data_IF_043521372062
#
_entry.id   IF_043521372062
#
_cell.length_a   1.000
_cell.length_b   1.000
_cell.length_c   1.000
_cell.angle_alpha   90.00
_cell.angle_beta   90.00
_cell.angle_gamma   90.00
#
_symmetry.space_group_name_H-M   'P 1'
#
loop_
_entity.id
_entity.type
_entity.pdbx_description
1 polymer ?
#
# COMPACT_ATOMS: atom_id res chain seq x y z
N UNK A 1 7.94 -10.84 -65.13
CA UNK A 1 7.46 -10.24 -64.72
C UNK A 1 6.10 -10.31 -63.48
N UNK A 2 6.11 -10.61 -62.55
CA UNK A 2 4.84 -11.10 -61.45
C UNK A 2 4.09 -10.17 -61.69
N UNK A 3 2.92 -9.78 -62.32
CA UNK A 3 1.93 -8.69 -62.42
C UNK A 3 0.78 -9.26 -60.95
N UNK A 4 1.25 -8.41 -60.37
CA UNK A 4 -0.22 -8.55 -59.25
C UNK A 4 -1.39 -8.40 -59.10
N UNK A 5 -2.74 -8.47 -59.25
CA UNK A 5 -3.87 -8.27 -59.19
C UNK A 5 -4.09 -6.89 -58.91
N UNK A 6 -4.37 -5.92 -58.88
CA UNK A 6 -4.14 -4.40 -58.28
C UNK A 6 -5.21 -4.18 -57.12
N UNK A 7 -5.90 -4.75 -57.01
CA UNK A 7 -6.64 -4.96 -55.02
C UNK A 7 -5.21 -5.52 -53.66
N UNK A 8 -4.33 -5.92 -54.56
CA UNK A 8 -3.37 -6.52 -53.63
C UNK A 8 -2.55 -5.48 -53.34
N UNK A 9 -2.33 -4.82 -54.27
CA UNK A 9 -1.34 -3.07 -54.38
C UNK A 9 -2.38 -2.14 -53.55
N UNK A 10 -3.62 -2.35 -53.68
CA UNK A 10 -4.60 -1.33 -52.21
C UNK A 10 -4.69 -1.84 -51.24
N UNK A 11 -4.90 -3.20 -50.84
CA UNK A 11 -4.40 -3.42 -49.86
C UNK A 11 -2.92 -3.59 -49.08
N UNK A 12 -1.90 -3.42 -49.45
CA UNK A 12 -0.43 -3.19 -49.18
C UNK A 12 -0.75 -1.50 -48.54
N UNK A 13 -1.17 -0.65 -49.77
CA UNK A 13 -1.08 0.85 -49.21
C UNK A 13 -2.20 1.01 -48.10
N UNK A 14 -3.29 0.20 -48.24
CA UNK A 14 -4.01 0.54 -46.95
C UNK A 14 -3.12 -0.10 -45.91
N UNK A 15 -2.53 -1.27 -45.98
CA UNK A 15 -1.81 -1.87 -44.35
C UNK A 15 -0.42 -0.38 -44.05
N UNK A 16 0.10 -0.35 -44.81
CA UNK A 16 1.35 0.62 -44.45
C UNK A 16 0.91 2.06 -43.96
N UNK A 17 -0.36 2.88 -44.86
CA UNK A 17 -1.08 3.88 -44.25
C UNK A 17 -1.71 3.92 -42.39
N UNK A 18 -2.21 2.28 -42.42
CA UNK A 18 -2.54 2.13 -41.03
C UNK A 18 -2.06 2.24 -40.37
N UNK A 19 -0.33 1.30 -40.40
CA UNK A 19 0.73 0.79 -39.74
C UNK A 19 1.09 2.26 -39.10
N UNK A 20 1.42 3.20 -40.38
CA UNK A 20 2.24 4.27 -40.10
C UNK A 20 1.20 5.13 -39.43
N UNK A 21 -0.22 5.25 -39.52
CA UNK A 21 -1.05 5.92 -38.47
C UNK A 21 -1.18 5.49 -37.03
N UNK A 22 -0.86 4.12 -36.74
CA UNK A 22 -0.57 3.27 -35.30
C UNK A 22 0.45 4.02 -34.82
N UNK A 23 1.96 3.83 -35.50
CA UNK A 23 3.31 4.40 -35.68
C UNK A 23 3.61 5.68 -35.04
N UNK A 24 2.35 6.73 -35.55
CA UNK A 24 2.81 8.33 -35.12
C UNK A 24 2.70 8.93 -34.09
N UNK A 25 2.17 8.23 -32.97
CA UNK A 25 1.86 8.30 -31.59
C UNK A 25 3.55 8.89 -30.96
N UNK A 26 4.39 7.49 -31.50
CA UNK A 26 5.62 7.85 -30.84
C UNK A 26 6.59 8.96 -31.36
N UNK A 27 6.21 9.75 -32.80
CA UNK A 27 6.73 10.85 -32.75
C UNK A 27 6.70 11.91 -32.14
N UNK A 28 5.45 12.09 -31.01
CA UNK A 28 5.51 12.96 -30.26
C UNK A 28 5.83 13.08 -29.20
N UNK A 29 6.62 14.16 -28.79
CA UNK A 29 7.81 13.86 -27.76
C UNK A 29 6.61 14.12 -26.42
N UNK A 30 6.93 13.59 -24.92
CA UNK A 30 6.40 13.57 -23.77
C UNK A 30 6.66 14.98 -23.33
N UNK A 31 5.82 15.74 -22.70
CA UNK A 31 6.20 17.40 -21.74
C UNK A 31 6.67 16.72 -20.66
N UNK A 32 7.57 17.75 -20.15
CA UNK A 32 7.84 17.45 -18.86
C UNK A 32 6.16 17.60 -17.76
N UNK A 33 6.23 17.42 -17.02
CA UNK A 33 4.64 17.86 -16.14
C UNK A 33 4.67 17.72 -14.93
N UNK A 34 4.00 18.57 -13.93
CA UNK A 34 3.67 18.19 -12.41
C UNK A 34 2.15 17.94 -12.57
N UNK A 35 2.10 16.44 -12.02
CA UNK A 35 1.09 16.34 -11.66
C UNK A 35 0.29 16.59 -10.08
N UNK A 36 -0.98 17.14 -9.57
CA UNK A 36 -1.37 17.50 -8.44
C UNK A 36 -2.71 16.59 -8.25
N UNK A 37 -2.24 15.42 -7.13
CA UNK A 37 -3.42 15.05 -6.89
C UNK A 37 -4.29 15.58 -5.83
N UNK A 38 -5.42 15.03 -5.42
CA UNK A 38 -6.46 15.46 -4.08
C UNK A 38 -5.80 14.16 -3.04
N UNK A 39 -5.43 14.08 -1.88
CA UNK A 39 -4.54 13.83 -0.99
C UNK A 39 -5.43 13.23 0.13
N UNK A 40 -6.63 14.07 0.55
CA UNK A 40 -7.66 14.15 1.29
C UNK A 40 -8.75 14.14 0.99
N UNK A 41 -9.83 14.02 0.29
CA UNK A 41 -10.91 14.29 -0.65
C UNK A 41 -10.95 15.80 -0.74
N UNK A 42 -10.19 16.78 -0.54
CA UNK A 42 -9.60 17.67 -1.37
C UNK A 42 -10.06 18.18 -2.76
N UNK A 43 -10.79 19.19 -3.12
CA UNK A 43 -11.41 19.57 -4.55
C UNK A 43 -10.68 19.84 -5.67
N UNK A 44 -10.21 18.85 -6.60
CA UNK A 44 -9.15 19.70 -7.24
C UNK A 44 -10.00 20.66 -8.70
N UNK A 45 -10.33 21.16 -8.20
CA UNK A 45 -11.62 22.62 -9.15
C UNK A 45 -10.32 23.43 -9.90
N UNK A 46 -11.33 24.85 -10.58
CA UNK A 46 -11.21 25.61 -11.33
C UNK A 46 -10.01 26.57 -10.19
N UNK A 47 -10.49 27.21 -8.82
CA UNK A 47 -10.01 27.79 -7.83
C UNK A 47 -8.09 26.88 -7.63
N UNK A 48 -8.14 25.71 -7.64
CA UNK A 48 -6.80 25.43 -7.29
C UNK A 48 -6.06 25.80 -8.43
N UNK A 49 -6.42 25.49 -9.83
CA UNK A 49 -5.73 25.84 -11.40
C UNK A 49 -5.30 26.95 -11.26
N UNK A 50 -5.91 27.97 -10.38
CA UNK A 50 -5.44 29.56 -10.66
C UNK A 50 -4.77 29.78 -9.61
N UNK A 51 -4.65 29.53 -8.29
CA UNK A 51 -3.72 29.57 -7.23
C UNK A 51 -2.67 28.55 -7.97
N UNK A 52 -2.30 27.70 -8.62
CA UNK A 52 -1.46 26.48 -9.04
C UNK A 52 -1.15 27.89 -10.42
N UNK A 53 -1.47 28.34 -11.02
CA UNK A 53 -1.20 29.43 -12.26
C UNK A 53 -0.36 30.35 -11.75
N UNK A 54 -1.12 31.02 -10.37
CA UNK A 54 -0.69 32.23 -9.66
C UNK A 54 0.73 32.16 -9.42
N UNK A 55 1.25 31.12 -8.71
CA UNK A 55 1.99 30.62 -7.88
C UNK A 55 3.14 30.63 -8.83
N UNK A 56 3.03 29.80 -9.62
CA UNK A 56 4.06 29.58 -10.82
C UNK A 56 4.47 31.13 -11.47
N UNK A 57 3.62 31.79 -12.07
CA UNK A 57 3.92 33.37 -12.00
C UNK A 57 4.60 34.01 -11.60
N UNK A 58 4.31 34.06 -9.98
CA UNK A 58 4.90 34.94 -9.38
C UNK A 58 6.37 34.21 -8.80
N UNK A 59 6.77 33.41 -9.31
CA UNK A 59 7.97 32.03 -9.03
C UNK A 59 8.64 32.15 -10.10
N UNK A 60 8.16 32.81 -11.39
CA UNK A 60 8.83 33.12 -12.52
C UNK A 60 9.19 31.78 -13.64
N UNK A 61 8.22 30.43 -13.03
CA UNK A 61 8.20 29.58 -13.95
C UNK A 61 7.54 29.44 -14.82
N UNK A 62 7.43 29.67 -16.78
CA UNK A 62 6.72 29.48 -17.34
C UNK A 62 6.09 28.09 -17.40
N UNK A 63 4.66 28.22 -17.47
CA UNK A 63 4.14 27.00 -18.13
C UNK A 63 3.46 26.81 -19.88
N UNK A 64 3.34 25.42 -19.98
CA UNK A 64 2.58 25.52 -21.20
C UNK A 64 0.93 25.45 -21.16
N UNK A 65 0.91 24.57 -20.42
CA UNK A 65 -0.70 24.35 -20.54
C UNK A 65 -0.85 23.97 -19.02
N UNK A 66 -2.24 24.32 -18.33
CA UNK A 66 -2.61 23.37 -17.32
C UNK A 66 -4.08 22.52 -17.11
N UNK A 67 -3.86 21.67 -17.49
CA UNK A 67 -5.09 20.87 -17.79
C UNK A 67 -5.75 20.58 -16.08
N UNK A 68 -6.92 20.78 -15.89
CA UNK A 68 -7.61 20.11 -15.26
C UNK A 68 -8.89 18.75 -15.76
N UNK A 69 -8.59 17.85 -14.53
CA UNK A 69 -9.24 16.38 -15.11
C UNK A 69 -10.06 16.33 -13.63
N UNK A 70 -10.84 15.42 -13.91
CA UNK A 70 -12.01 15.00 -13.07
C UNK A 70 -11.06 14.80 -11.21
N UNK A 71 -10.18 14.09 -11.15
CA UNK A 71 -9.14 13.69 -10.02
C UNK A 71 -7.69 14.43 -10.30
N UNK A 72 -7.38 14.73 -11.43
CA UNK A 72 -5.76 15.42 -10.96
C UNK A 72 -5.81 16.99 -11.95
N UNK A 73 -5.53 17.70 -11.38
CA UNK A 73 -4.58 19.27 -12.27
C UNK A 73 -3.32 18.51 -12.85
N UNK A 74 -3.17 19.16 -14.46
CA UNK A 74 -1.82 18.54 -14.60
C UNK A 74 -0.99 19.71 -15.30
N UNK A 75 0.15 20.16 -14.70
CA UNK A 75 0.82 21.24 -15.21
C UNK A 75 2.07 21.29 -16.25
N UNK A 76 1.77 21.28 -17.42
CA UNK A 76 2.92 21.17 -18.63
C UNK A 76 4.29 22.14 -18.72
N UNK A 77 5.06 22.15 -18.22
CA UNK A 77 6.52 22.71 -18.72
C UNK A 77 6.78 22.38 -19.57
N UNK A 78 8.00 23.88 -20.03
CA UNK A 78 8.92 23.80 -21.40
C UNK A 78 10.22 22.72 -21.05
N UNK A 79 10.66 22.15 -19.52
CA UNK A 79 11.85 21.74 -19.59
C UNK A 79 11.74 20.89 -18.10
N UNK A 80 12.67 19.69 -18.10
CA UNK A 80 12.90 18.49 -17.07
C UNK A 80 13.25 19.48 -15.93
N UNK A 81 14.23 20.27 -16.03
CA UNK A 81 14.54 21.59 -14.74
C UNK A 81 13.86 22.69 -14.16
N UNK A 82 12.74 22.81 -14.75
CA UNK A 82 11.76 23.81 -13.81
C UNK A 82 10.49 22.82 -13.14
N UNK A 83 10.29 21.54 -13.40
CA UNK A 83 9.55 20.00 -12.77
C UNK A 83 9.85 20.68 -11.29
N UNK A 84 11.13 20.08 -11.03
CA UNK A 84 11.83 20.20 -9.76
C UNK A 84 11.32 21.65 -8.86
N UNK A 85 11.58 23.00 -9.73
CA UNK A 85 11.77 24.21 -9.22
C UNK A 85 9.80 24.30 -9.26
N UNK A 86 9.31 24.16 -9.81
CA UNK A 86 7.37 24.01 -10.02
C UNK A 86 6.97 23.36 -8.74
N UNK A 87 7.69 22.27 -8.37
CA UNK A 87 7.35 21.24 -7.61
C UNK A 87 7.79 21.80 -6.30
N UNK A 88 8.74 22.55 -6.10
CA UNK A 88 9.32 22.95 -4.59
C UNK A 88 8.08 24.08 -4.35
N UNK A 89 8.29 25.25 -5.25
CA UNK A 89 7.16 26.29 -5.52
C UNK A 89 5.99 26.19 -4.79
N UNK A 90 5.47 24.92 -5.00
CA UNK A 90 3.98 24.43 -5.27
C UNK A 90 3.91 23.96 -3.35
N UNK A 91 4.70 23.11 -3.17
CA UNK A 91 4.70 22.34 -2.00
C UNK A 91 4.37 23.24 -0.73
N UNK A 92 4.57 24.74 -0.82
CA UNK A 92 4.18 25.15 0.19
C UNK A 92 2.71 25.87 0.00
N UNK A 93 2.20 26.42 -1.16
CA UNK A 93 0.85 26.25 -1.36
C UNK A 93 0.23 25.26 -0.97
N UNK A 94 0.45 24.16 -1.74
CA UNK A 94 -0.78 22.88 -1.72
C UNK A 94 -0.74 22.31 -0.48
N UNK A 95 0.45 22.46 0.43
CA UNK A 95 0.32 21.79 1.83
C UNK A 95 -0.12 20.55 1.86
N UNK A 96 -0.62 19.76 2.82
CA UNK A 96 -0.59 18.30 2.95
C UNK A 96 -2.34 18.05 2.27
N UNK A 97 -2.58 18.33 1.67
CA UNK A 97 -3.82 18.26 0.94
C UNK A 97 -3.82 17.28 -0.24
N UNK A 98 -2.76 17.97 -1.22
CA UNK A 98 -2.35 17.52 -2.37
C UNK A 98 -0.90 17.25 -2.48
N UNK A 99 -0.94 15.66 -3.34
CA UNK A 99 0.19 15.34 -3.77
C UNK A 99 0.69 15.75 -5.05
N UNK A 100 2.46 16.54 -5.11
CA UNK A 100 2.19 16.80 -6.70
C UNK A 100 3.86 15.60 -7.00
N UNK A 101 3.45 15.56 -7.96
CA UNK A 101 4.33 14.48 -8.95
C UNK A 101 4.59 14.69 -9.90
N UNK A 102 6.15 14.51 -10.24
CA UNK A 102 6.70 15.19 -11.22
C UNK A 102 6.61 13.69 -12.40
N UNK A 103 5.92 14.06 -13.89
CA UNK A 103 5.02 13.15 -14.75
C UNK A 103 5.75 13.75 -15.60
N UNK A 104 5.50 12.73 -17.00
CA UNK A 104 5.73 12.96 -18.67
C UNK A 104 4.52 12.95 -18.93
N UNK A 105 3.75 14.11 -19.20
CA UNK A 105 2.39 14.70 -20.22
C UNK A 105 2.86 14.07 -21.44
N UNK A 106 1.51 13.22 -22.05
CA UNK A 106 1.36 13.03 -23.65
C UNK A 106 0.97 14.14 -24.35
N UNK A 107 1.93 14.22 -25.42
CA UNK A 107 1.46 15.31 -26.37
C UNK A 107 0.58 14.62 -27.57
N UNK A 108 0.28 13.44 -27.21
CA UNK A 108 -0.61 13.26 -28.90
C UNK A 108 -2.29 13.37 -28.58
N UNK A 109 -2.50 14.22 -29.80
CA UNK A 109 -3.48 14.45 -29.92
C UNK A 109 -4.65 13.93 -29.62
N UNK A 110 -6.36 14.37 -28.72
CA UNK A 110 -6.97 13.30 -28.99
C UNK A 110 -7.88 12.82 -30.06
N UNK A 111 -7.72 12.98 -31.50
CA UNK A 111 -7.89 12.23 -32.47
C UNK A 111 -7.45 11.57 -32.40
N UNK A 112 -6.62 11.30 -32.19
CA UNK A 112 -5.12 10.15 -32.88
C UNK A 112 -5.42 9.24 -31.73
N UNK A 113 -5.41 9.53 -29.95
CA UNK A 113 -5.41 8.33 -28.84
C UNK A 113 -7.39 8.29 -29.14
N UNK A 114 -8.20 8.67 -29.35
CA UNK A 114 -9.53 8.20 -29.62
C UNK A 114 -9.58 7.25 -30.44
N UNK A 115 -8.51 6.79 -31.39
CA UNK A 115 -8.34 5.92 -32.32
C UNK A 115 -7.84 4.26 -31.54
N UNK A 116 -7.60 4.73 -30.22
CA UNK A 116 -6.62 3.66 -29.48
C UNK A 116 -5.10 3.68 -30.19
N UNK A 117 -4.70 4.83 -30.57
CA UNK A 117 -3.42 4.69 -31.27
C UNK A 117 -2.70 5.40 -30.07
N UNK A 118 -1.51 4.53 -29.40
CA UNK A 118 -1.33 5.66 -27.76
C UNK A 118 0.38 5.39 -28.24
N UNK A 119 1.38 6.56 -27.43
CA UNK A 119 2.84 5.99 -27.75
C UNK A 119 3.02 4.88 -27.34
N UNK A 120 3.98 4.35 -27.82
CA UNK A 120 5.12 2.94 -26.87
C UNK A 120 5.11 3.00 -25.76
N UNK A 121 5.05 2.33 -24.61
CA UNK A 121 5.50 2.27 -23.45
C UNK A 121 7.02 2.58 -23.20
N UNK A 122 7.98 3.49 -22.93
CA UNK A 122 9.24 2.88 -22.89
C UNK A 122 9.93 2.54 -21.75
N UNK A 123 10.32 1.50 -21.26
CA UNK A 123 10.51 1.09 -20.44
C UNK A 123 11.82 1.87 -19.31
N UNK A 124 12.78 1.16 -18.73
CA UNK A 124 13.68 2.32 -17.42
C UNK A 124 14.24 1.87 -18.27
N UNK A 125 15.24 1.17 -19.34
CA UNK A 125 16.15 1.28 -20.14
C UNK A 125 16.15 2.51 -21.02
N UNK A 126 15.46 3.01 -21.68
CA UNK A 126 14.85 3.82 -22.68
C UNK A 126 14.62 5.37 -22.47
N UNK A 127 13.57 5.42 -20.57
CA UNK A 127 13.59 7.08 -19.86
C UNK A 127 14.22 6.83 -18.90
N UNK A 128 14.81 6.02 -18.43
CA UNK A 128 15.38 5.64 -16.86
C UNK A 128 14.41 5.46 -15.78
N UNK A 129 14.99 6.39 -14.55
CA UNK A 129 14.33 5.95 -13.38
C UNK A 129 14.69 4.86 -12.66
N UNK A 130 13.65 4.39 -11.58
CA UNK A 130 13.98 3.67 -10.32
C UNK A 130 13.71 1.86 -10.32
N UNK A 131 14.79 1.39 -10.05
CA UNK A 131 14.56 0.13 -10.06
C UNK A 131 14.72 -0.60 -8.93
N UNK A 132 13.69 -1.32 -8.10
CA UNK A 132 13.33 -1.30 -6.41
C UNK A 132 13.80 -3.01 -6.81
N UNK A 133 14.78 -4.08 -5.98
CA UNK A 133 13.90 -5.19 -5.46
C UNK A 133 13.90 -5.35 -3.76
N UNK A 134 12.84 -5.44 -3.66
CA UNK A 134 12.24 -5.40 -2.57
C UNK A 134 12.29 -7.03 -2.27
N UNK A 135 12.96 -7.66 -0.73
CA UNK A 135 12.86 -9.13 -0.03
C UNK A 135 11.46 -8.86 1.13
N UNK A 136 10.11 -10.11 0.51
CA UNK A 136 9.50 -9.92 2.13
C UNK A 136 10.21 -10.49 3.11
N UNK A 137 9.68 -10.35 4.21
CA UNK A 137 10.13 -10.77 5.36
C UNK A 137 9.38 -11.61 5.66
N UNK A 138 9.42 -13.12 5.18
CA UNK A 138 8.41 -14.61 6.07
C UNK A 138 8.70 -14.72 7.62
N UNK A 139 9.69 -14.59 8.01
CA UNK A 139 10.08 -14.93 9.25
C UNK A 139 9.69 -13.75 10.11
N UNK A 140 8.89 -12.31 9.84
CA UNK A 140 8.49 -11.26 10.43
C UNK A 140 6.74 -11.97 9.87
N UNK A 141 6.55 -12.74 9.10
CA UNK A 141 5.09 -12.73 8.71
C UNK A 141 4.86 -13.70 9.72
N UNK A 142 5.62 -14.73 9.39
CA UNK A 142 5.20 -16.15 10.33
C UNK A 142 5.36 -15.91 11.60
N UNK A 143 6.15 -15.21 12.27
CA UNK A 143 6.11 -14.54 13.58
C UNK A 143 4.58 -13.95 14.22
N UNK A 144 4.07 -13.07 13.44
CA UNK A 144 2.95 -12.25 13.31
C UNK A 144 1.84 -13.35 13.09
N UNK A 145 1.98 -13.99 12.29
CA UNK A 145 0.96 -15.21 12.13
C UNK A 145 1.01 -16.24 13.26
N UNK A 146 2.00 -16.24 14.12
CA UNK A 146 2.33 -17.57 15.15
C UNK A 146 1.58 -16.89 16.50
N UNK A 147 1.80 -15.73 16.68
CA UNK A 147 1.08 -14.59 17.44
C UNK A 147 -0.04 -14.61 17.64
N UNK A 148 -0.64 -14.68 16.52
CA UNK A 148 -2.48 -14.61 16.18
C UNK A 148 -2.54 -16.15 17.06
N UNK A 149 -2.08 -16.75 16.09
CA UNK A 149 -2.28 -18.23 17.09
C UNK A 149 -2.52 -18.35 18.42
N UNK A 150 -1.56 -17.96 18.92
CA UNK A 150 -1.15 -18.27 20.30
C UNK A 150 -2.59 -17.09 21.12
N UNK A 151 -3.17 -16.40 21.18
CA UNK A 151 -3.99 -15.54 21.24
C UNK A 151 -5.65 -16.23 20.66
N UNK A 152 -5.71 -16.50 19.64
CA UNK A 152 -6.95 -17.43 19.45
C UNK A 152 -7.01 -18.74 20.05
N UNK A 153 -6.00 -19.52 20.44
CA UNK A 153 -5.99 -20.96 20.81
C UNK A 153 -6.00 -20.37 22.29
N UNK A 154 -5.90 -19.00 23.26
CA UNK A 154 -6.14 -18.46 24.66
C UNK A 154 -7.16 -18.67 24.51
N UNK A 155 -8.09 -17.33 23.25
CA UNK A 155 -9.56 -17.22 23.30
C UNK A 155 -10.59 -18.98 23.50
N UNK A 156 -10.42 -19.35 22.40
CA UNK A 156 -10.81 -20.97 22.58
C UNK A 156 -11.02 -21.62 23.66
N UNK A 157 -9.85 -21.73 24.62
CA UNK A 157 -9.65 -22.46 25.64
C UNK A 157 -10.67 -21.85 26.76
N UNK A 158 -10.33 -20.46 27.19
CA UNK A 158 -11.22 -19.69 27.73
C UNK A 158 -12.66 -19.61 27.48
N UNK A 159 -13.17 -19.46 26.61
CA UNK A 159 -14.16 -19.57 25.85
C UNK A 159 -15.10 -21.28 26.18
N UNK A 160 -14.56 -22.29 25.54
CA UNK A 160 -14.44 -23.78 26.34
C UNK A 160 -14.49 -23.67 27.46
N UNK A 161 -14.08 -23.05 29.05
CA UNK A 161 -13.90 -23.63 29.84
C UNK A 161 -12.86 -24.70 29.93
N UNK A 162 -11.90 -24.31 29.56
CA UNK A 162 -10.80 -25.30 29.88
C UNK A 162 -9.28 -24.54 30.78
N UNK A 163 -9.23 -24.57 31.60
CA UNK A 163 -8.28 -24.38 31.90
C UNK A 163 -6.53 -24.74 31.78
N UNK A 164 -5.68 -23.94 31.78
CA UNK A 164 -4.35 -23.95 31.03
C UNK A 164 -3.51 -23.27 31.95
N UNK A 165 -2.38 -23.60 31.97
CA UNK A 165 -1.03 -23.33 32.76
C UNK A 165 -0.49 -22.59 32.42
N UNK A 166 -0.40 -23.08 30.72
CA UNK A 166 0.40 -22.09 29.41
C UNK A 166 0.03 -22.31 28.03
N UNK A 167 0.22 -21.02 27.32
CA UNK A 167 0.33 -21.07 25.85
C UNK A 167 0.97 -20.67 25.83
N UNK A 168 2.52 -20.99 24.92
CA UNK A 168 3.70 -20.19 24.46
C UNK A 168 3.92 -20.81 23.17
N UNK A 169 4.88 -19.96 22.61
CA UNK A 169 5.99 -20.35 21.24
C UNK A 169 6.88 -21.05 21.79
N UNK A 170 7.38 -22.35 20.80
CA UNK A 170 9.18 -22.78 21.22
C UNK A 170 9.57 -22.36 20.18
N UNK A 171 10.85 -22.12 20.45
CA UNK A 171 12.30 -21.82 19.29
C UNK A 171 12.22 -22.61 17.50
N UNK A 172 11.22 -23.77 17.64
CA UNK A 172 10.92 -24.41 16.87
C UNK A 172 9.44 -23.60 15.61
N UNK A 173 9.15 -22.65 16.48
CA UNK A 173 7.93 -22.24 15.67
C UNK A 173 6.57 -23.29 15.81
N UNK A 174 6.75 -24.26 16.93
CA UNK A 174 5.32 -24.26 17.26
C UNK A 174 5.28 -23.49 18.45
N UNK A 175 3.66 -23.84 18.79
CA UNK A 175 2.92 -23.45 19.90
C UNK A 175 2.33 -24.88 20.91
N UNK A 176 3.26 -24.70 22.13
CA UNK A 176 2.61 -25.55 23.55
C UNK A 176 1.49 -25.09 24.34
N UNK A 177 0.68 -25.97 24.04
CA UNK A 177 -0.52 -25.25 25.60
C UNK A 177 -0.26 -26.34 26.52
N UNK A 178 0.11 -26.17 27.77
CA UNK A 178 0.39 -27.31 28.62
C UNK A 178 -1.14 -26.56 29.24
N UNK A 179 -1.77 -27.80 29.80
CA UNK A 179 -3.42 -27.75 30.55
C UNK A 179 -3.28 -28.31 31.84
N UNK A 180 -3.91 -27.19 32.81
CA UNK A 180 -4.03 -27.56 34.18
C UNK A 180 -4.74 -29.19 35.04
N UNK A 181 -5.45 -29.60 34.07
CA UNK A 181 -5.90 -30.98 34.35
C UNK A 181 -5.65 -31.96 32.88
N UNK A 182 -5.28 -32.92 32.78
CA UNK A 182 -4.47 -33.85 31.76
C UNK A 182 -6.26 -34.57 31.04
N UNK A 183 -7.48 -34.39 32.24
CA UNK A 183 -8.62 -34.79 31.72
C UNK A 183 -9.46 -33.99 30.76
N UNK A 184 -9.04 -32.61 30.52
CA UNK A 184 -9.53 -31.54 29.39
C UNK A 184 -8.78 -31.91 27.98
N UNK A 185 -7.93 -32.80 28.00
CA UNK A 185 -7.29 -33.01 27.23
C UNK A 185 -7.82 -33.23 25.52
N UNK A 186 -8.70 -33.84 25.58
CA UNK A 186 -9.60 -34.16 24.46
C UNK A 186 -10.13 -32.88 24.21
N UNK A 187 -11.09 -32.43 24.76
CA UNK A 187 -11.85 -31.19 24.53
C UNK A 187 -10.65 -29.74 24.46
N UNK A 188 -9.85 -29.74 24.73
CA UNK A 188 -9.42 -28.75 23.97
C UNK A 188 -8.85 -28.80 23.01
N UNK A 189 -8.09 -30.41 22.76
CA UNK A 189 -7.88 -30.86 21.45
C UNK A 189 -8.53 -30.50 20.07
N UNK A 190 -10.28 -30.54 20.65
CA UNK A 190 -11.21 -30.71 19.80
C UNK A 190 -11.81 -29.08 19.26
N UNK A 191 -11.43 -28.29 20.42
CA UNK A 191 -12.00 -26.99 20.18
C UNK A 191 -10.50 -26.08 19.60
N UNK A 192 -9.08 -26.62 19.61
CA UNK A 192 -8.13 -26.00 18.80
C UNK A 192 -8.34 -26.83 17.41
N UNK A 193 -8.88 -27.78 17.17
CA UNK A 193 -9.29 -28.45 15.92
C UNK A 193 -10.33 -27.80 14.73
N UNK A 194 -11.35 -27.37 15.77
CA UNK A 194 -12.60 -26.82 15.12
C UNK A 194 -12.09 -25.21 15.36
N UNK A 195 -11.36 -24.39 15.68
CA UNK A 195 -11.21 -22.69 15.61
C UNK A 195 -9.74 -23.05 14.17
N UNK A 196 -8.79 -24.03 14.18
CA UNK A 196 -7.55 -23.68 13.73
C UNK A 196 -7.94 -25.18 12.87
N UNK A 197 -8.51 -25.42 11.98
CA UNK A 197 -8.34 -27.14 11.33
C UNK A 197 -7.24 -27.09 10.02
N UNK A 198 -6.31 -26.22 10.32
CA UNK A 198 -5.03 -26.16 9.34
C UNK A 198 -4.24 -26.46 9.73
N UNK A 199 -4.05 -26.47 11.30
CA UNK A 199 -2.96 -27.23 11.78
C UNK A 199 -2.89 -28.04 12.46
N UNK A 200 -1.50 -29.01 12.38
CA UNK A 200 -1.23 -30.64 13.15
C UNK A 200 -1.14 -30.42 14.47
N UNK A 201 -1.68 -31.32 15.28
CA UNK A 201 -1.15 -31.33 16.88
C UNK A 201 -1.08 -32.76 16.99
N UNK A 202 -0.29 -32.79 18.25
CA UNK A 202 0.33 -33.33 19.01
C UNK A 202 0.21 -34.01 20.39
N UNK A 203 -0.47 -34.55 21.05
CA UNK A 203 -0.71 -34.74 22.45
C UNK A 203 0.47 -35.58 23.41
N UNK A 204 1.29 -34.90 24.07
CA UNK A 204 1.91 -35.62 25.00
C UNK A 204 1.75 -35.14 26.44
N UNK A 205 1.22 -36.20 27.24
CA UNK A 205 1.17 -36.41 28.55
C UNK A 205 -0.86 -35.29 28.81
N UNK A 206 -0.03 -34.44 29.93
CA UNK A 206 -0.59 -33.05 29.77
C UNK A 206 -0.62 -31.70 28.64
N UNK A 207 0.06 -31.92 27.72
CA UNK A 207 1.03 -30.81 26.57
C UNK A 207 0.21 -31.02 25.47
N UNK A 208 -0.34 -30.22 24.58
CA UNK A 208 -0.98 -30.20 23.17
C UNK A 208 0.18 -29.47 22.33
N UNK A 209 1.13 -30.38 21.24
CA UNK A 209 2.07 -29.50 20.76
C UNK A 209 1.08 -29.05 18.99
N UNK A 210 1.26 -28.00 19.06
CA UNK A 210 0.31 -27.49 17.81
C UNK A 210 1.55 -26.56 16.87
N UNK A 211 1.81 -27.40 15.41
CA UNK A 211 2.94 -26.93 14.64
C UNK A 211 1.43 -26.41 13.01
N UNK A 212 2.45 -25.72 12.59
CA UNK A 212 1.89 -24.91 11.12
C UNK A 212 2.24 -26.12 10.18
N UNK A 213 2.11 -27.16 9.36
CA UNK A 213 1.72 -27.74 8.13
C UNK A 213 3.24 -27.09 7.26
N UNK A 214 3.91 -27.58 6.63
CA UNK A 214 4.53 -27.36 5.04
C UNK A 214 3.56 -26.44 4.25
N UNK A 215 2.79 -27.13 4.22
CA UNK A 215 1.68 -26.58 2.88
C UNK A 215 1.12 -24.54 3.47
N UNK A 216 0.95 -25.45 4.72
CA UNK A 216 0.37 -23.82 5.42
C UNK A 216 1.07 -22.87 5.91
N UNK A 217 2.50 -23.27 5.92
CA UNK A 217 3.65 -22.18 6.26
C UNK A 217 4.04 -21.69 4.41
N UNK A 218 3.61 -22.47 3.42
CA UNK A 218 4.29 -22.08 2.11
C UNK A 218 3.21 -20.90 1.43
N UNK A 219 1.71 -21.44 2.13
CA UNK A 219 0.65 -20.52 1.83
C UNK A 219 0.53 -19.34 2.51
N UNK A 220 1.28 -19.11 3.97
CA UNK A 220 1.56 -17.82 4.37
C UNK A 220 2.03 -17.04 3.84
N UNK A 221 3.28 -17.89 3.49
CA UNK A 221 4.60 -17.55 2.84
C UNK A 221 4.05 -16.38 1.40
N UNK A 222 2.98 -16.96 0.81
CA UNK A 222 2.87 -16.66 -0.86
C UNK A 222 1.51 -15.71 -0.66
N UNK A 223 0.72 -15.78 0.88
CA UNK A 223 -0.39 -14.60 1.19
C UNK A 223 0.43 -13.21 1.42
N UNK A 224 1.44 -13.49 2.54
CA UNK A 224 2.38 -12.25 2.69
C UNK A 224 2.76 -11.53 1.30
N UNK A 225 3.09 -12.16 0.60
CA UNK A 225 3.85 -11.39 -0.30
C UNK A 225 2.90 -11.26 -1.32
N UNK A 226 1.47 -11.65 -1.82
CA UNK A 226 0.48 -11.22 -2.32
C UNK A 226 0.07 -9.73 -1.78
N UNK A 227 -0.02 -9.85 -0.65
CA UNK A 227 -0.60 -8.58 0.31
C UNK A 227 0.67 -7.67 0.30
N UNK A 228 1.95 -7.66 -0.13
CA UNK A 228 2.83 -7.02 -0.02
C UNK A 228 2.85 -6.12 -1.55
N UNK A 229 2.85 -7.00 -2.51
CA UNK A 229 2.24 -6.87 -4.07
C UNK A 229 1.33 -5.20 -4.41
N UNK A 230 -0.02 -6.09 -3.51
CA UNK A 230 -1.06 -5.12 -3.33
C UNK A 230 -0.60 -3.58 -2.87
N UNK A 231 -0.25 -4.04 -1.69
CA UNK A 231 0.12 -2.59 -1.27
C UNK A 231 1.07 -1.54 -1.49
N UNK A 232 2.16 -2.36 -2.66
CA UNK A 232 3.08 -1.57 -3.15
C UNK A 232 2.41 -0.92 -4.26
N UNK A 233 1.65 -1.81 -4.91
CA UNK A 233 0.41 -1.41 -6.05
C UNK A 233 -0.41 -0.19 -5.27
N UNK A 234 -0.85 -0.04 -4.69
CA UNK A 234 -1.56 1.60 -3.83
C UNK A 234 -0.73 2.39 -3.99
N UNK A 235 0.37 2.31 -3.19
CA UNK A 235 1.73 3.64 -2.84
C UNK A 235 1.93 4.04 -4.07
N UNK A 236 2.79 3.17 -5.33
CA UNK A 236 2.91 3.53 -6.47
C UNK A 236 1.78 4.73 -6.96
N UNK A 237 0.81 4.20 -7.12
CA UNK A 237 -0.83 4.36 -7.71
C UNK A 237 -0.70 5.93 -7.43
N UNK A 238 -0.45 6.10 -5.75
CA UNK A 238 -0.50 7.24 -4.98
C UNK A 238 0.69 8.34 -5.48
N UNK A 239 1.89 7.58 -5.99
CA UNK A 239 2.74 8.71 -6.77
C UNK A 239 2.75 9.32 -7.55
N UNK A 240 1.58 8.72 -8.70
CA UNK A 240 1.40 9.70 -9.93
C UNK A 240 2.02 8.92 -11.19
N UNK A 241 2.77 7.61 -10.91
CA UNK A 241 4.15 7.01 -11.18
C UNK A 241 2.87 6.81 -12.79
N UNK A 242 3.20 6.87 -13.76
CA UNK A 242 2.86 6.38 -15.43
C UNK A 242 3.84 4.88 -15.46
N UNK A 243 2.60 3.64 -15.83
CA UNK A 243 3.08 2.38 -15.52
C UNK A 243 4.05 1.51 -15.29
N UNK A 244 4.10 1.66 -13.87
CA UNK A 244 4.39 1.23 -12.87
C UNK A 244 4.84 -0.35 -13.47
N UNK A 245 5.39 -0.84 -13.21
CA UNK A 245 5.70 -2.36 -13.55
C UNK A 245 6.00 -3.17 -11.96
N UNK A 246 5.37 -3.49 -11.51
CA UNK A 246 5.47 -4.28 -10.04
C UNK A 246 5.00 -5.76 -10.45
N UNK A 247 5.84 -6.50 -9.93
CA UNK A 247 5.89 -8.10 -10.43
C UNK A 247 6.68 -9.28 -9.12
N UNK A 248 6.24 -9.90 -8.83
CA UNK A 248 7.01 -11.05 -8.59
C UNK A 248 7.93 -12.10 -8.98
N UNK A 249 9.13 -11.62 -8.30
CA UNK A 249 10.55 -12.52 -8.59
C UNK A 249 10.63 -13.36 -7.97
N UNK A 250 10.66 -14.93 -8.26
CA UNK A 250 10.67 -16.11 -7.42
C UNK A 250 9.62 -16.07 -6.40
N UNK A 251 10.15 -16.89 -5.04
CA UNK A 251 9.13 -16.73 -3.99
C UNK A 251 9.18 -15.68 -2.95
N UNK A 252 10.11 -14.66 -2.68
CA UNK A 252 10.13 -13.91 -1.53
C UNK A 252 10.60 -12.63 -2.52
N UNK A 253 10.16 -12.52 -3.11
CA UNK A 253 11.13 -10.85 -4.13
C UNK A 253 10.15 -10.40 -4.72
N UNK A 254 9.89 -9.54 -4.95
CA UNK A 254 9.35 -7.91 -5.70
C UNK A 254 10.46 -7.56 -6.37
N UNK A 255 9.90 -7.33 -7.43
CA UNK A 255 10.33 -5.89 -8.37
C UNK A 255 9.40 -4.85 -8.64
N UNK A 256 9.72 -3.52 -7.91
CA UNK A 256 9.22 -2.84 -8.91
C UNK A 256 10.08 -1.23 -9.61
N UNK A 257 9.62 -1.52 -11.08
CA UNK A 257 10.06 -0.48 -11.97
C UNK A 257 9.33 0.97 -12.04
N UNK A 258 10.22 1.59 -11.85
CA UNK A 258 9.06 3.53 -11.92
C UNK A 258 9.63 4.20 -12.63
N UNK A 259 9.57 3.83 -14.07
CA UNK A 259 9.99 4.45 -15.28
C UNK A 259 9.80 5.82 -15.43
N UNK A 260 10.66 7.00 -15.70
CA UNK A 260 10.43 8.50 -15.56
C UNK A 260 10.86 9.19 -13.94
N UNK A 261 10.74 8.39 -12.79
CA UNK A 261 11.07 8.76 -11.49
C UNK A 261 12.50 9.26 -11.36
N UNK A 262 12.45 10.38 -11.02
CA UNK A 262 13.15 11.30 -11.12
C UNK A 262 13.96 11.35 -9.64
N UNK A 263 13.16 11.45 -8.88
CA UNK A 263 13.77 11.63 -6.85
C UNK A 263 13.49 10.13 -6.62
N UNK A 264 14.42 9.62 -7.12
CA UNK A 264 14.49 8.36 -6.30
C UNK A 264 14.73 8.40 -4.64
N UNK A 265 14.99 9.09 -3.76
CA UNK A 265 14.80 9.43 -2.50
C UNK A 265 13.41 9.71 -2.04
N UNK A 266 12.76 10.01 -2.39
CA UNK A 266 11.37 10.31 -2.38
C UNK A 266 10.69 9.12 -2.61
N UNK A 267 11.19 8.47 -3.82
CA UNK A 267 10.49 6.72 -4.20
C UNK A 267 10.37 5.96 -3.27
N UNK A 268 11.83 5.88 -2.46
CA UNK A 268 12.46 5.20 -1.38
C UNK A 268 11.54 5.40 -0.32
N UNK A 269 11.43 6.82 0.09
CA UNK A 269 10.59 7.04 1.09
C UNK A 269 9.14 6.19 1.22
N UNK A 270 8.46 6.54 0.26
CA UNK A 270 6.67 6.44 -0.19
C UNK A 270 6.91 5.26 -0.09
N UNK A 271 7.47 4.09 -0.85
CA UNK A 271 8.03 3.04 -1.15
C UNK A 271 8.13 2.36 0.30
N UNK A 272 8.79 2.70 1.02
CA UNK A 272 9.87 1.74 2.12
C UNK A 272 8.70 2.42 3.80
N UNK A 273 7.90 3.15 3.16
CA UNK A 273 6.94 3.76 4.55
C UNK A 273 6.24 2.36 5.04
N UNK A 274 6.78 1.75 6.27
CA UNK A 274 6.61 0.66 6.99
C UNK A 274 5.06 1.12 7.79
N UNK A 275 4.69 2.01 7.94
CA UNK A 275 3.14 2.56 8.89
C UNK A 275 2.16 1.86 8.48
N UNK A 276 1.48 0.72 9.16
CA UNK A 276 0.61 0.09 9.13
C UNK A 276 -0.30 0.27 10.13
N UNK A 277 -1.90 0.60 9.29
CA UNK A 277 -2.94 1.04 9.93
C UNK A 277 -3.84 -0.23 10.77
N UNK A 278 -3.54 -0.15 12.22
CA UNK A 278 -4.63 -1.07 12.47
C UNK A 278 -5.39 -0.50 13.43
N UNK A 279 -6.65 -1.14 14.09
CA UNK A 279 -7.76 -0.83 14.74
C UNK A 279 -7.67 -2.08 15.75
N UNK A 280 -7.67 -1.48 17.01
CA UNK A 280 -7.26 -2.13 18.06
C UNK A 280 -8.14 -1.39 19.27
N UNK A 281 -9.18 -2.32 19.67
CA UNK A 281 -10.47 -1.69 20.67
C UNK A 281 -9.55 -1.02 22.45
N UNK A 282 -10.08 0.22 21.94
CA UNK A 282 -9.67 0.87 23.90
C UNK A 282 -10.22 -0.04 24.90
N UNK A 283 -9.12 -0.44 25.63
CA UNK A 283 -9.28 -1.23 26.99
C UNK A 283 -9.67 0.00 28.14
N UNK A 284 -10.68 -0.02 29.14
CA UNK A 284 -11.30 0.44 30.09
C UNK A 284 -9.81 0.23 31.12
N UNK A 285 -9.55 1.78 31.35
CA UNK A 285 -8.35 1.61 32.75
C UNK A 285 -7.72 3.00 32.87
N UNK A 286 -6.88 3.61 33.71
CA UNK A 286 -6.35 4.50 33.84
C UNK A 286 -4.84 4.17 33.19
N UNK A 287 -4.44 4.62 31.84
CA UNK A 287 -3.52 4.28 31.04
C UNK A 287 -2.18 5.47 31.68
N UNK A 288 -2.26 6.48 32.37
CA UNK A 288 -1.74 6.98 33.10
C UNK A 288 -0.66 6.32 34.07
N UNK A 289 -1.74 5.75 34.93
CA UNK A 289 -1.56 4.91 36.05
C UNK A 289 -0.40 3.79 35.52
N UNK A 290 -1.21 3.08 34.75
CA UNK A 290 -0.49 1.93 34.07
C UNK A 290 1.35 2.18 33.78
N UNK A 291 1.34 3.60 32.95
CA UNK A 291 2.33 3.97 32.57
C UNK A 291 3.80 4.61 34.22
N UNK A 292 2.50 5.08 35.18
CA UNK A 292 3.60 5.13 36.22
C UNK A 292 3.95 4.06 37.12
N UNK A 293 3.34 3.00 37.36
CA UNK A 293 3.42 1.61 38.04
C UNK A 293 4.10 0.46 37.21
N UNK A 294 4.50 1.00 36.01
CA UNK A 294 4.16 -0.32 34.93
C UNK A 294 3.19 -1.59 35.11
N UNK A 295 1.91 -1.52 35.71
CA UNK A 295 0.95 -2.35 35.68
C UNK A 295 -0.29 -2.25 34.66
N UNK A 296 0.46 -3.16 33.67
CA UNK A 296 -0.52 -3.08 32.26
C UNK A 296 -1.09 -4.59 32.35
N UNK A 297 -2.51 -3.88 32.48
CA UNK A 297 -3.11 -5.41 32.31
C UNK A 297 -2.60 -6.83 30.87
N UNK A 298 -2.86 -7.45 31.11
CA UNK A 298 -1.64 -8.58 30.30
C UNK A 298 -2.51 -8.35 28.88
N UNK A 299 -3.69 -8.37 28.59
CA UNK A 299 -4.44 -8.25 27.29
C UNK A 299 -4.22 -6.89 26.55
N UNK A 300 -3.51 -5.72 27.37
CA UNK A 300 -3.23 -4.42 26.99
C UNK A 300 -2.25 -4.25 26.81
N UNK A 301 -1.91 -2.82 26.15
CA UNK A 301 -0.73 -2.09 25.15
C UNK A 301 -0.52 -0.50 25.24
N UNK A 302 0.57 0.01 25.76
CA UNK A 302 0.04 1.26 26.23
C UNK A 302 0.49 1.75 24.70
N UNK A 303 0.03 2.85 23.70
CA UNK A 303 -0.19 3.62 22.80
C UNK A 303 0.01 5.20 23.28
N UNK A 304 1.01 6.31 22.52
CA UNK A 304 0.30 7.33 22.79
C UNK A 304 0.04 7.84 21.47
N UNK A 305 -1.33 9.12 21.95
CA UNK A 305 -1.74 9.94 20.89
C UNK A 305 -0.56 10.57 20.02
N UNK A 306 -0.79 11.04 19.03
CA UNK A 306 -0.33 12.20 18.12
C UNK A 306 -0.30 13.61 19.00
N UNK A 307 -1.60 13.86 19.03
CA UNK A 307 -1.81 14.81 20.05
C UNK A 307 -1.14 15.05 21.89
N UNK A 308 -0.51 15.98 21.89
CA UNK A 308 0.07 16.09 23.14
C UNK A 308 -0.87 17.08 24.69
N UNK A 309 -0.74 16.12 25.80
CA UNK A 309 -1.69 16.87 26.93
C UNK A 309 -1.45 18.21 26.78
N UNK A 310 -2.65 18.76 27.67
CA UNK A 310 -2.37 20.04 28.44
C UNK A 310 -0.84 20.37 28.88
N UNK A 311 0.20 19.43 29.61
CA UNK A 311 1.31 19.22 30.06
C UNK A 311 2.02 19.31 28.78
N UNK A 312 2.10 18.99 27.83
CA UNK A 312 2.96 18.90 26.91
C UNK A 312 4.00 17.79 26.42
N UNK A 313 3.06 16.58 27.36
CA UNK A 313 3.44 15.35 27.39
C UNK A 313 2.12 14.21 26.42
N UNK A 314 3.20 13.52 25.34
CA UNK A 314 1.83 12.37 24.98
C UNK A 314 1.12 11.96 25.70
N UNK A 315 -0.02 11.64 25.11
CA UNK A 315 -1.15 11.28 26.05
C UNK A 315 -1.43 9.58 25.99
N UNK A 316 -1.15 8.67 26.55
CA UNK A 316 -1.28 7.40 26.89
C UNK A 316 -2.60 6.73 26.87
N UNK A 317 -2.32 5.64 25.97
CA UNK A 317 -3.56 5.01 25.75
C UNK A 317 -3.80 3.75 26.09
N UNK A 318 -4.96 2.90 26.70
CA UNK A 318 -4.63 1.55 26.73
C UNK A 318 -5.46 0.88 25.46
N UNK A 319 -4.29 0.19 24.58
CA UNK A 319 -4.85 0.02 23.38
C UNK A 319 -5.16 -2.00 24.02
N UNK A 320 -6.17 -2.70 23.32
CA UNK A 320 -5.61 -4.36 22.84
C UNK A 320 -4.78 -4.14 22.39
N UNK A 321 -3.85 -6.10 22.49
CA UNK A 321 -3.40 -6.22 22.30
C UNK A 321 -3.85 -7.24 20.66
N UNK A 322 -5.01 -7.54 20.68
CA UNK A 322 -5.30 -8.15 19.61
C UNK A 322 -5.99 -6.78 18.05
N UNK A 323 -5.75 -7.07 17.54
CA UNK A 323 -5.60 -6.21 16.14
C UNK A 323 -7.45 -7.08 15.88
N UNK A 324 -8.58 -6.03 15.52
CA UNK A 324 -9.46 -5.96 15.11
C UNK A 324 -9.78 -6.39 13.79
N UNK A 325 -8.99 -5.38 13.11
CA UNK A 325 -9.07 -5.05 11.75
C UNK A 325 -7.35 -4.08 10.94
N UNK A 326 -7.14 -4.35 10.15
CA UNK A 326 -5.72 -3.61 9.49
C UNK A 326 -5.98 -3.21 8.31
N UNK A 327 -4.37 -2.15 7.91
CA UNK A 327 -5.44 -1.66 6.94
C UNK A 327 -5.65 -2.08 5.62
N UNK A 328 -4.63 -3.34 5.60
CA UNK A 328 -4.64 -3.72 4.25
C UNK A 328 -5.95 -5.05 4.04
N UNK A 329 -7.00 -4.80 4.95
CA UNK A 329 -8.90 -5.29 4.79
C UNK A 329 -9.39 -3.95 4.00
N UNK A 330 -9.05 -2.63 4.23
CA UNK A 330 -9.92 -1.82 3.40
C UNK A 330 -9.84 -1.75 2.72
N UNK A 331 -10.99 -1.52 2.33
CA UNK A 331 -11.34 -1.14 0.67
C UNK A 331 -11.37 -0.36 -0.03
N UNK A 332 -11.82 1.23 0.88
CA UNK A 332 -12.04 2.39 0.62
C UNK A 332 -12.46 3.11 2.10
N UNK A 333 -12.47 4.58 2.27
CA UNK A 333 -12.17 5.27 3.22
C UNK A 333 -13.17 6.49 2.63
N UNK A 334 -14.06 7.11 3.27
CA UNK A 334 -14.75 8.34 3.27
C UNK A 334 -14.73 8.99 4.53
N UNK A 335 -14.71 10.36 4.19
CA UNK A 335 -14.75 11.32 5.13
C UNK A 335 -16.31 11.89 5.17
N UNK A 336 -16.74 12.06 6.71
CA UNK A 336 -18.20 12.43 6.48
C UNK A 336 -18.29 13.32 8.01
N UNK A 337 -18.91 14.16 8.14
CA UNK A 337 -18.94 14.99 9.27
C UNK A 337 -20.51 14.45 10.15
N UNK A 338 -20.40 13.85 10.99
CA UNK A 338 -21.63 13.08 12.01
C UNK A 338 -22.45 14.49 12.43
N UNK A 339 -23.49 15.17 12.28
CA UNK A 339 -23.90 16.41 13.18
C UNK A 339 -24.69 15.70 14.04
N UNK A 340 -24.68 14.23 14.26
CA UNK A 340 -25.11 13.93 15.76
C UNK A 340 -24.20 14.33 16.89
N UNK A 341 -22.75 13.96 17.03
CA UNK A 341 -22.09 14.21 17.84
C UNK A 341 -21.78 15.95 18.31
N UNK A 342 -22.27 16.58 18.02
CA UNK A 342 -22.63 18.35 18.58
C UNK A 342 -23.03 18.01 20.16
N UNK A 343 -22.95 17.73 21.14
CA UNK A 343 -22.99 18.02 22.15
C UNK A 343 -22.40 18.41 23.40
#
# INVERSE_FOLDING_TARGET
MLTYARWKYIVLVLAIMFSALYALPNVFQKDPSVQITASRGAPVDAALAQRVATTLEQAGIPTKEIELTEDDLLVRLPSTELQSRAADALQPVLGSDYVTALNLASTVPDWLSGLGAEGMLLGLDLQGGVHFLMQVDQDAALDKHLTAIVEDIRVVLREGRVLYESVSRLPDNSVQVRLADAADIEKARQLIATSQPALAMEVEGDSISVRIPEVELQRIASDALEQNLGTLRNRVNALGVSEPLIQRQGSDRIVVELPGVQDTAEAKRLIGATATLEYRAVVEGNAYDAVATGNVPPQAEVYYRKELGPDGKPIPVLLNKRVIASGDQLIGATSGVDRKSVV
#
